data_IF_520573748648
#
_entry.id   IF_520573748648
#
_cell.length_a   1.000
_cell.length_b   1.000
_cell.length_c   1.000
_cell.angle_alpha   90.00
_cell.angle_beta   90.00
_cell.angle_gamma   90.00
#
_symmetry.space_group_name_H-M   'P 1'
#
loop_
_entity.id
_entity.type
_entity.pdbx_description
1 polymer ?
#
# COMPACT_ATOMS: atom_id res chain seq x y z
N UNK A 1 0.76 -15.82 -2.56
CA UNK A 1 0.43 -16.16 -1.83
C UNK A 1 0.05 -14.89 -1.10
N UNK A 2 -1.24 -14.28 -0.99
CA UNK A 2 -1.62 -12.31 -0.83
C UNK A 2 -1.75 -12.65 0.68
N UNK A 3 -1.54 -11.39 1.39
CA UNK A 3 -1.36 -10.86 3.14
C UNK A 3 -2.88 -11.35 3.46
N UNK A 4 -3.91 -11.11 3.26
CA UNK A 4 -5.22 -11.94 3.49
C UNK A 4 -5.64 -12.82 3.93
N UNK A 5 -4.86 -13.85 3.16
CA UNK A 5 -4.66 -15.51 3.55
C UNK A 5 -3.84 -15.56 4.35
N UNK A 6 -2.66 -15.09 4.67
CA UNK A 6 -1.87 -15.45 5.45
C UNK A 6 -2.35 -14.75 6.85
N UNK A 7 -2.52 -13.56 7.15
CA UNK A 7 -3.64 -13.32 8.15
C UNK A 7 -4.92 -14.16 8.79
N UNK A 8 -5.70 -14.59 7.67
CA UNK A 8 -6.67 -15.34 8.17
C UNK A 8 -6.34 -16.94 8.78
N UNK A 9 -5.18 -17.11 8.00
CA UNK A 9 -4.35 -18.13 8.87
C UNK A 9 -3.63 -18.12 10.43
N UNK A 10 -3.10 -17.23 10.60
CA UNK A 10 -2.85 -16.85 11.74
C UNK A 10 -3.82 -16.51 12.31
N UNK A 11 -4.88 -15.97 11.96
CA UNK A 11 -6.19 -16.04 12.83
C UNK A 11 -6.88 -17.41 13.58
N UNK A 12 -6.99 -18.33 12.93
CA UNK A 12 -7.36 -19.37 12.68
C UNK A 12 -6.74 -20.42 13.70
N UNK A 13 -5.21 -19.95 13.93
CA UNK A 13 -4.53 -20.63 14.63
C UNK A 13 -4.41 -20.10 15.92
N UNK A 14 -4.48 -18.95 16.46
CA UNK A 14 -4.59 -18.09 17.54
C UNK A 14 -6.09 -18.14 18.06
N UNK A 15 -7.09 -17.85 17.33
CA UNK A 15 -8.62 -18.37 17.67
C UNK A 15 -9.31 -19.52 17.04
N UNK A 16 -9.06 -20.57 17.26
CA UNK A 16 -9.21 -21.90 16.13
C UNK A 16 -11.09 -22.04 16.03
N UNK A 17 -11.87 -21.44 17.25
CA UNK A 17 -13.09 -21.52 17.18
C UNK A 17 -14.09 -20.33 16.80
N UNK A 18 -13.10 -19.19 16.53
CA UNK A 18 -14.01 -17.77 16.35
C UNK A 18 -14.00 -17.68 14.72
N UNK A 19 -14.70 -17.01 14.40
CA UNK A 19 -14.67 -16.44 12.98
C UNK A 19 -14.39 -15.20 13.01
N UNK A 20 -14.11 -14.78 11.79
CA UNK A 20 -13.43 -13.46 11.58
C UNK A 20 -14.81 -12.98 11.36
N UNK A 21 -15.11 -11.40 12.21
CA UNK A 21 -15.87 -10.50 12.37
C UNK A 21 -15.34 -9.52 12.09
N UNK A 22 -15.41 -8.53 10.70
CA UNK A 22 -14.63 -7.29 10.58
C UNK A 22 -15.75 -6.25 11.09
N UNK A 23 -15.11 -5.28 11.80
CA UNK A 23 -16.41 -4.05 12.07
C UNK A 23 -17.12 -3.76 11.04
N UNK A 24 -17.99 -2.83 11.51
CA UNK A 24 -19.12 -1.81 10.49
C UNK A 24 -18.09 -0.78 9.91
N UNK A 25 -17.03 -0.12 10.82
CA UNK A 25 -16.66 0.94 11.02
C UNK A 25 -15.01 0.30 11.18
N UNK A 26 -14.31 0.57 10.61
CA UNK A 26 -12.96 0.85 10.42
C UNK A 26 -12.48 1.88 10.20
N UNK A 27 -11.80 2.72 11.17
CA UNK A 27 -10.66 3.95 11.28
C UNK A 27 -9.87 3.44 10.66
N UNK A 28 -9.40 2.87 9.63
CA UNK A 28 -8.03 2.18 9.62
C UNK A 28 -7.67 3.93 8.28
N UNK A 29 -6.36 3.89 9.23
CA UNK A 29 -5.25 5.25 9.02
C UNK A 29 -5.01 5.46 7.42
N UNK A 30 -5.74 4.62 6.49
CA UNK A 30 -5.55 5.08 5.10
C UNK A 30 -6.04 6.42 4.27
N UNK A 31 -5.23 6.83 3.68
CA UNK A 31 -5.54 8.34 3.46
C UNK A 31 -6.91 8.26 2.02
N UNK A 32 -8.02 8.78 2.27
CA UNK A 32 -9.43 9.03 1.32
C UNK A 32 -8.76 8.52 -0.09
N UNK A 33 -9.34 8.14 -0.74
CA UNK A 33 -8.66 8.11 -2.29
C UNK A 33 -9.44 7.73 -2.73
N UNK A 34 -10.01 8.95 -3.90
CA UNK A 34 -11.00 8.80 -5.26
C UNK A 34 -10.14 8.31 -6.82
N UNK A 35 -10.11 7.97 -7.18
CA UNK A 35 -9.73 8.08 -8.93
C UNK A 35 -10.49 8.63 -9.60
N UNK A 36 -9.82 9.43 -10.61
CA UNK A 36 -10.94 10.24 -11.51
C UNK A 36 -10.40 10.07 -12.94
N UNK A 37 -11.05 10.10 -13.92
CA UNK A 37 -10.54 10.02 -15.23
C UNK A 37 -9.72 10.94 -15.38
N UNK A 38 -9.69 12.47 -15.10
CA UNK A 38 -8.43 13.02 -15.58
C UNK A 38 -7.07 12.85 -14.30
N UNK A 39 -6.87 12.38 -13.26
CA UNK A 39 -6.12 11.88 -12.46
C UNK A 39 -4.95 11.49 -13.25
N UNK A 40 -3.47 12.22 -13.09
CA UNK A 40 -2.00 11.62 -13.35
C UNK A 40 -1.77 10.56 -12.67
N UNK A 41 -1.13 9.94 -13.58
CA UNK A 41 -0.56 8.50 -13.16
C UNK A 41 0.21 8.70 -11.62
N UNK A 42 1.18 9.68 -12.18
CA UNK A 42 2.03 10.02 -10.93
C UNK A 42 1.27 10.30 -9.32
N UNK A 43 -0.14 10.83 -9.80
CA UNK A 43 -0.77 11.27 -8.43
C UNK A 43 -1.54 10.00 -7.60
N UNK A 44 -1.74 9.07 -8.36
CA UNK A 44 -2.04 7.75 -8.22
C UNK A 44 -1.60 6.63 -7.56
N UNK A 45 0.25 6.83 -8.04
CA UNK A 45 1.38 6.10 -7.26
C UNK A 45 1.65 6.51 -6.25
N UNK A 46 1.36 7.95 -6.09
CA UNK A 46 2.00 8.72 -4.65
C UNK A 46 1.04 8.68 -4.14
N UNK A 47 -0.43 7.98 -4.14
CA UNK A 47 -1.12 7.83 -3.28
C UNK A 47 -1.51 6.21 -2.53
N UNK A 48 -0.81 5.92 -3.64
CA UNK A 48 -0.22 3.96 -3.58
C UNK A 48 0.99 4.56 -2.73
N UNK A 49 1.65 4.98 -2.92
CA UNK A 49 3.11 4.90 -2.24
C UNK A 49 2.74 4.98 -0.29
N UNK A 50 1.48 6.25 -0.43
CA UNK A 50 1.56 6.95 1.32
C UNK A 50 0.35 5.43 1.76
N UNK A 51 -0.08 4.97 1.04
CA UNK A 51 -0.64 3.73 1.68
C UNK A 51 0.32 2.72 2.08
N UNK A 52 0.74 1.74 1.08
CA UNK A 52 2.36 1.29 1.54
C UNK A 52 2.90 1.58 2.60
N UNK A 53 3.29 3.14 2.83
CA UNK A 53 3.80 3.45 4.19
C UNK A 53 3.50 3.51 5.43
N UNK A 54 2.11 3.83 5.47
CA UNK A 54 1.04 3.61 6.69
C UNK A 54 0.78 2.03 6.85
N UNK A 55 0.90 1.39 5.85
CA UNK A 55 0.47 -0.27 5.91
C UNK A 55 1.72 -1.15 6.88
N UNK A 56 2.89 -0.24 6.17
CA UNK A 56 4.29 -0.83 6.74
C UNK A 56 4.40 -0.69 8.01
N UNK A 57 3.99 0.79 8.79
CA UNK A 57 4.25 1.45 9.96
C UNK A 57 2.98 0.43 10.94
N UNK A 58 2.08 0.28 10.56
CA UNK A 58 0.76 -0.28 11.22
C UNK A 58 1.16 -2.08 11.62
N UNK A 59 1.97 -2.64 10.67
CA UNK A 59 2.54 -3.82 10.82
C UNK A 59 3.72 -3.94 11.70
N UNK A 60 4.87 -2.65 11.40
CA UNK A 60 5.69 -2.42 13.08
C UNK A 60 5.00 -2.07 14.13
N UNK A 61 3.90 -1.92 14.36
CA UNK A 61 3.22 -1.15 15.44
C UNK A 61 2.84 -2.41 15.86
N UNK A 62 1.94 -3.30 15.46
CA UNK A 62 1.58 -4.93 15.32
C UNK A 62 2.71 -5.76 15.78
N UNK A 63 4.09 -5.62 15.51
CA UNK A 63 5.07 -6.62 15.86
C UNK A 63 5.38 -5.57 17.24
N UNK A 64 5.54 -4.58 17.60
CA UNK A 64 5.34 -4.17 19.22
C UNK A 64 4.86 -4.74 20.12
N UNK A 65 3.31 -4.82 19.48
CA UNK A 65 2.25 -5.29 20.33
C UNK A 65 1.84 -6.49 20.56
N UNK A 66 2.26 -7.38 19.47
CA UNK A 66 2.97 -9.02 19.57
C UNK A 66 3.37 -9.55 20.96
N UNK A 67 2.45 -10.69 21.57
CA UNK A 67 3.40 -11.62 22.82
C UNK A 67 4.09 -12.38 22.05
N UNK A 68 3.87 -13.20 21.15
CA UNK A 68 4.51 -14.49 20.67
C UNK A 68 5.26 -14.13 19.43
N UNK A 69 6.63 -15.00 19.51
CA UNK A 69 7.35 -14.89 18.18
C UNK A 69 7.00 -15.00 16.42
N UNK A 70 5.79 -16.03 16.55
CA UNK A 70 5.42 -16.07 15.62
C UNK A 70 4.55 -15.23 15.13
N UNK A 71 3.84 -14.20 15.81
CA UNK A 71 3.25 -13.11 15.46
C UNK A 71 3.97 -12.15 15.25
N UNK A 72 5.47 -11.98 15.79
CA UNK A 72 6.22 -11.03 15.33
C UNK A 72 7.02 -11.02 14.15
N UNK A 73 7.27 -12.29 13.71
CA UNK A 73 7.90 -12.78 12.39
C UNK A 73 7.04 -12.37 11.46
N UNK A 74 5.44 -13.07 11.59
CA UNK A 74 4.52 -12.98 10.49
C UNK A 74 4.41 -10.60 10.55
N UNK A 75 4.13 -9.94 11.41
CA UNK A 75 4.45 -8.72 11.58
C UNK A 75 5.41 -8.11 10.85
N UNK A 76 6.40 -8.38 11.07
CA UNK A 76 7.82 -7.93 10.59
C UNK A 76 8.00 -8.69 8.97
N UNK A 77 7.53 -9.65 8.88
CA UNK A 77 7.77 -10.02 7.27
C UNK A 77 6.77 -9.15 6.34
N UNK A 78 5.11 -8.48 7.02
CA UNK A 78 4.41 -8.27 6.26
C UNK A 78 5.12 -6.59 6.19
N UNK A 79 5.24 -5.85 6.91
CA UNK A 79 5.83 -4.78 6.91
C UNK A 79 7.28 -4.68 5.86
N UNK A 80 8.07 -5.81 5.91
CA UNK A 80 9.27 -5.73 5.25
C UNK A 80 8.62 -5.75 3.65
N UNK A 81 7.41 -6.60 3.32
CA UNK A 81 6.99 -6.73 2.11
C UNK A 81 6.46 -5.17 1.61
N UNK A 82 5.78 -4.16 2.76
CA UNK A 82 5.32 -3.44 2.40
C UNK A 82 6.13 -2.05 2.29
N UNK A 83 7.62 -2.02 2.71
CA UNK A 83 8.50 -1.31 2.50
C UNK A 83 9.16 -1.85 0.84
N UNK A 84 9.19 -2.44 0.54
CA UNK A 84 9.20 -3.12 -0.61
C UNK A 84 8.51 -2.99 -1.93
N UNK A 85 7.11 -3.01 -1.50
CA UNK A 85 6.15 -2.37 -2.63
C UNK A 85 6.68 -0.77 -2.35
N UNK A 86 6.25 -0.57 -1.23
CA UNK A 86 6.78 1.54 -1.71
C UNK A 86 8.06 1.54 -2.26
N UNK A 87 8.70 1.13 -1.95
CA UNK A 87 10.37 1.09 -3.52
C UNK A 87 9.98 1.12 -4.69
N UNK A 88 9.23 0.00 -5.04
CA UNK A 88 9.01 -0.68 -6.19
C UNK A 88 7.97 0.72 -6.51
N UNK A 89 6.86 0.96 -6.25
CA UNK A 89 6.07 1.98 -6.75
C UNK A 89 6.50 3.58 -7.02
N UNK A 90 7.69 3.88 -6.02
CA UNK A 90 8.85 4.98 -5.60
C UNK A 90 9.41 4.71 -7.46
N UNK A 91 9.62 4.09 -7.56
CA UNK A 91 10.50 3.29 -8.76
C UNK A 91 9.56 3.45 -10.44
N UNK A 92 8.27 3.65 -9.99
CA UNK A 92 7.39 3.74 -11.11
C UNK A 92 7.17 5.02 -11.28
N UNK A 93 6.85 5.90 -10.14
CA UNK A 93 6.61 7.26 -10.31
C UNK A 93 7.62 7.95 -10.48
N UNK A 94 8.81 8.05 -10.72
CA UNK A 94 9.96 8.68 -11.39
C UNK A 94 9.98 7.93 -12.68
N UNK A 95 9.22 7.17 -13.35
CA UNK A 95 8.90 6.81 -14.60
C UNK A 95 7.63 7.52 -14.99
N UNK A 96 6.75 7.79 -14.78
CA UNK A 96 5.83 8.35 -14.47
C UNK A 96 5.53 9.62 -14.90
N UNK A 97 6.49 10.59 -13.95
CA UNK A 97 6.57 11.86 -14.25
C UNK A 97 7.10 12.02 -15.27
N UNK A 98 8.16 11.85 -15.68
CA UNK A 98 8.86 11.39 -16.87
C UNK A 98 8.09 11.49 -18.05
N UNK A 99 7.29 10.46 -17.87
CA UNK A 99 6.49 10.42 -19.36
C UNK A 99 5.46 11.60 -19.20
N UNK A 100 4.89 12.07 -17.97
CA UNK A 100 3.65 12.96 -18.03
C UNK A 100 4.31 14.20 -18.44
N UNK A 101 6.02 14.79 -17.98
CA UNK A 101 6.56 15.74 -18.47
C UNK A 101 6.68 15.97 -19.54
N UNK A 102 6.84 14.65 -20.52
CA UNK A 102 7.24 14.69 -22.01
C UNK A 102 6.38 15.13 -22.54
N UNK A 103 4.82 14.88 -22.58
CA UNK A 103 3.39 14.72 -23.01
C UNK A 103 3.19 16.38 -22.74
N UNK A 104 3.27 17.09 -21.57
CA UNK A 104 3.26 18.13 -21.27
C UNK A 104 4.15 19.13 -22.23
N UNK A 105 5.48 18.73 -22.47
CA UNK A 105 6.08 19.36 -23.39
C UNK A 105 6.00 19.26 -24.78
N UNK A 106 5.80 18.43 -25.47
CA UNK A 106 5.12 17.82 -26.58
C UNK A 106 3.68 18.34 -26.94
N UNK A 107 2.82 18.97 -26.16
CA UNK A 107 1.18 19.68 -26.05
C UNK A 107 1.36 21.01 -27.04
N UNK A 108 2.84 21.54 -26.66
CA UNK A 108 3.56 23.34 -26.96
C UNK A 108 4.01 22.61 -28.53
N UNK A 109 4.14 21.54 -29.02
CA UNK A 109 4.92 21.29 -30.07
C UNK A 109 4.39 21.48 -31.44
N UNK A 110 2.93 20.85 -31.33
CA UNK A 110 1.95 20.69 -32.11
C UNK A 110 1.71 21.80 -32.67
N UNK A 111 1.96 22.79 -32.28
CA UNK A 111 1.50 24.41 -33.26
C UNK A 111 2.53 24.55 -34.47
N UNK A 112 2.37 23.40 -35.59
CA UNK A 112 2.95 23.36 -36.65
C UNK A 112 2.83 24.96 -37.01
N UNK A 113 3.87 25.70 -38.25
CA UNK A 113 3.66 26.41 -38.86
C UNK A 113 2.06 26.73 -39.49
#
# INVERSE_FOLDING_TARGET
MGHKNLLEKLFKMKFPDEEIVLPDDSEMPFPPFEVKDDMELSEILKNAMETEKVASDFYKEMEQAAEEENEKAMARYLSSMEESHYYLLKSELEIAYNFELYDEVHDMMHVGP
#
